data_IF_758033458808
#
_entry.id   IF_758033458808
#
_cell.length_a   1.000
_cell.length_b   1.000
_cell.length_c   1.000
_cell.angle_alpha   90.00
_cell.angle_beta   90.00
_cell.angle_gamma   90.00
#
_symmetry.space_group_name_H-M   'P 1'
#
loop_
_entity.id
_entity.type
_entity.pdbx_description
1 polymer ?
#
# COMPACT_ATOMS: atom_id res chain seq x y z
N UNK A 1 -20.78 -13.44 5.66
CA UNK A 1 -21.40 -13.09 6.65
C UNK A 1 -20.96 -11.50 5.97
N UNK A 2 -21.91 -10.43 5.26
CA UNK A 2 -21.91 -9.14 5.36
C UNK A 2 -21.27 -7.63 5.99
N UNK A 3 -19.76 -7.63 5.70
CA UNK A 3 -18.85 -6.57 6.68
C UNK A 3 -19.81 -5.56 6.70
N UNK A 4 -20.12 -5.04 7.57
CA UNK A 4 -20.71 -3.23 7.85
C UNK A 4 -19.38 -2.27 8.16
N UNK A 5 -19.39 -1.83 6.64
CA UNK A 5 -18.20 -0.95 7.01
C UNK A 5 -19.01 0.22 7.68
N UNK A 6 -18.97 0.82 8.64
CA UNK A 6 -18.52 2.55 9.34
C UNK A 6 -17.85 3.33 8.08
N UNK A 7 -18.69 4.11 7.65
CA UNK A 7 -18.10 4.88 7.03
C UNK A 7 -17.25 5.60 7.69
N UNK A 8 -16.04 6.08 7.01
CA UNK A 8 -15.05 7.59 8.06
C UNK A 8 -15.92 8.37 8.18
N UNK A 9 -15.69 9.03 9.87
CA UNK A 9 -16.14 9.74 10.26
C UNK A 9 -15.89 11.21 9.27
N UNK A 10 -16.97 11.75 9.02
CA UNK A 10 -17.47 12.91 8.25
C UNK A 10 -15.93 13.99 8.98
N UNK A 11 -14.82 13.76 7.90
CA UNK A 11 -13.36 14.58 8.21
C UNK A 11 -14.33 16.14 8.39
N UNK A 12 -14.59 16.84 9.07
CA UNK A 12 -15.43 17.95 9.61
C UNK A 12 -15.03 18.62 8.24
N UNK A 13 -16.08 18.96 7.57
CA UNK A 13 -15.86 20.26 6.02
C UNK A 13 -15.59 21.33 6.26
N UNK A 14 -15.51 22.06 7.91
CA UNK A 14 -15.10 23.30 8.04
C UNK A 14 -13.68 23.70 8.56
N UNK A 15 -12.86 22.19 7.65
CA UNK A 15 -11.51 23.01 8.31
C UNK A 15 -10.94 23.69 7.14
N UNK A 16 -11.18 25.37 7.57
CA UNK A 16 -10.93 26.40 7.21
C UNK A 16 -9.72 26.22 6.87
N UNK A 17 -9.41 26.46 5.20
CA UNK A 17 -8.10 26.72 4.80
C UNK A 17 -7.03 27.18 5.61
N UNK A 18 -6.33 26.47 6.81
CA UNK A 18 -5.28 27.05 7.53
C UNK A 18 -4.41 27.67 6.61
N UNK A 19 -3.65 28.78 6.99
CA UNK A 19 -2.34 29.68 6.34
C UNK A 19 -1.14 28.73 6.41
N UNK A 20 -1.17 27.49 7.30
CA UNK A 20 0.01 27.04 7.17
C UNK A 20 0.04 25.97 5.97
N UNK A 21 -0.76 25.74 5.10
CA UNK A 21 -0.70 25.06 3.51
C UNK A 21 -0.46 25.71 2.53
N UNK A 22 -0.38 27.20 2.87
CA UNK A 22 0.87 28.11 1.51
C UNK A 22 2.41 27.61 2.42
N UNK A 23 2.99 27.58 3.62
CA UNK A 23 4.11 27.07 3.38
C UNK A 23 4.41 25.63 3.63
N UNK A 24 3.76 24.69 2.61
CA UNK A 24 3.98 23.14 2.43
C UNK A 24 5.60 23.20 1.48
N UNK A 25 6.37 23.08 1.19
CA UNK A 25 7.39 22.87 0.66
C UNK A 25 7.33 21.74 -0.38
N UNK A 26 7.56 21.43 -1.59
CA UNK A 26 7.80 20.75 -2.56
C UNK A 26 8.75 20.84 -3.79
N UNK A 27 9.70 21.09 -3.19
CA UNK A 27 10.68 21.53 -3.87
C UNK A 27 12.25 20.11 -3.60
N UNK A 28 11.87 19.42 -2.02
CA UNK A 28 13.02 18.34 -1.65
C UNK A 28 12.00 17.48 -1.09
N UNK A 29 12.61 15.96 -1.11
CA UNK A 29 11.90 14.84 -0.26
C UNK A 29 12.30 15.05 1.29
N UNK A 30 11.63 14.53 2.40
CA UNK A 30 11.93 14.43 3.40
C UNK A 30 12.67 13.64 3.74
N UNK A 31 13.40 13.18 5.14
CA UNK A 31 13.88 12.26 5.36
C UNK A 31 13.24 10.96 5.07
N UNK A 32 14.54 9.58 4.28
CA UNK A 32 13.98 8.60 3.79
C UNK A 32 13.32 7.61 4.92
N UNK A 33 13.88 7.77 6.25
CA UNK A 33 13.79 6.91 7.03
C UNK A 33 12.64 7.35 7.97
N UNK A 34 12.30 8.86 7.85
CA UNK A 34 10.65 9.08 8.35
C UNK A 34 9.67 8.00 7.36
N UNK A 35 10.28 7.71 6.57
CA UNK A 35 9.31 6.85 5.25
C UNK A 35 9.30 5.63 5.27
N UNK A 36 10.37 5.01 6.02
CA UNK A 36 11.11 4.00 6.23
C UNK A 36 11.52 3.16 5.24
N UNK A 37 12.41 4.22 4.23
CA UNK A 37 12.62 3.81 2.98
C UNK A 37 14.00 3.67 3.09
N UNK A 38 14.79 3.09 2.11
CA UNK A 38 16.32 2.93 2.38
C UNK A 38 17.13 3.76 0.97
N UNK A 39 16.15 3.70 0.08
CA UNK A 39 16.46 4.51 -0.96
C UNK A 39 15.61 5.57 -1.39
N UNK A 40 16.45 6.87 -1.98
CA UNK A 40 15.63 8.41 -1.69
C UNK A 40 14.62 8.85 -3.12
N UNK A 41 14.74 7.40 -4.31
CA UNK A 41 14.25 7.48 -4.96
C UNK A 41 13.12 7.02 -4.92
N UNK A 42 12.30 6.53 -3.93
CA UNK A 42 11.46 5.87 -3.35
C UNK A 42 10.42 6.72 -2.08
N UNK A 43 10.63 8.00 -2.18
CA UNK A 43 10.43 9.09 -1.02
C UNK A 43 9.86 10.05 -1.83
N UNK A 44 8.36 9.96 -1.60
CA UNK A 44 7.26 11.05 -2.33
C UNK A 44 6.84 11.97 -1.57
N UNK A 45 7.28 11.53 -0.27
CA UNK A 45 6.57 12.99 0.65
C UNK A 45 8.19 14.05 0.44
N UNK A 46 7.59 15.20 0.53
CA UNK A 46 8.08 16.67 0.30
C UNK A 46 8.42 17.34 1.57
N UNK A 47 7.08 17.48 2.63
CA UNK A 47 7.47 18.48 4.01
C UNK A 47 6.07 18.03 4.60
N UNK A 48 6.04 18.27 5.77
CA UNK A 48 5.47 17.43 6.73
C UNK A 48 5.13 18.53 8.28
N UNK A 49 3.93 18.73 8.28
CA UNK A 49 3.49 19.62 9.27
C UNK A 49 2.44 19.45 10.13
N UNK A 50 2.72 18.92 12.02
CA UNK A 50 2.13 19.21 12.79
C UNK A 50 1.31 20.14 13.28
N UNK A 51 -0.34 19.59 13.08
CA UNK A 51 -1.27 20.72 13.52
C UNK A 51 -1.79 20.54 14.92
N UNK A 52 -1.96 19.16 15.04
CA UNK A 52 -2.49 18.84 16.88
C UNK A 52 -1.85 17.86 17.09
N UNK A 53 -2.64 17.24 17.84
CA UNK A 53 -2.35 15.66 18.73
C UNK A 53 -2.74 14.59 17.65
N UNK A 54 -3.47 14.88 16.83
CA UNK A 54 -4.32 13.80 15.85
C UNK A 54 -4.20 14.50 14.22
N UNK A 55 -3.92 16.11 14.09
CA UNK A 55 -3.99 16.22 12.37
C UNK A 55 -2.18 16.44 12.34
N UNK A 56 -2.15 15.80 11.28
CA UNK A 56 -1.04 16.77 10.27
C UNK A 56 -1.44 16.89 9.09
N UNK A 57 -0.24 17.51 8.48
CA UNK A 57 -0.65 18.15 6.90
C UNK A 57 0.92 17.53 6.30
N UNK A 58 0.54 16.94 5.35
CA UNK A 58 1.87 16.40 4.54
C UNK A 58 1.49 16.65 2.85
N UNK A 59 3.06 17.34 2.42
CA UNK A 59 3.06 17.29 1.10
C UNK A 59 3.83 16.18 0.15
N UNK A 60 3.43 15.82 -0.56
CA UNK A 60 4.09 15.19 -1.38
C UNK A 60 3.90 15.56 -3.14
N UNK A 61 4.50 15.18 -4.09
CA UNK A 61 4.96 14.90 -5.15
C UNK A 61 4.98 13.59 -5.82
N UNK A 62 4.01 13.63 -6.78
CA UNK A 62 3.91 12.50 -7.95
C UNK A 62 5.14 12.19 -8.61
N UNK A 63 5.75 11.47 -8.74
CA UNK A 63 6.94 11.23 -10.00
C UNK A 63 6.33 11.32 -11.23
N UNK A 64 7.39 12.19 -12.53
CA UNK A 64 6.48 11.96 -13.65
C UNK A 64 7.22 10.78 -14.52
N UNK A 65 8.16 10.02 -13.56
CA UNK A 65 8.01 8.35 -14.07
C UNK A 65 8.67 7.62 -13.17
N UNK A 66 8.29 6.23 -13.19
CA UNK A 66 8.61 5.55 -12.11
C UNK A 66 8.18 4.18 -12.77
N UNK A 67 9.77 3.53 -12.31
CA UNK A 67 9.69 1.95 -12.89
C UNK A 67 9.02 1.28 -12.79
N UNK A 68 8.12 0.94 -11.46
CA UNK A 68 7.06 0.12 -11.25
C UNK A 68 5.51 1.23 -11.68
N UNK A 69 5.42 1.72 -11.00
CA UNK A 69 3.62 3.07 -10.79
C UNK A 69 3.51 3.35 -12.38
N UNK A 70 4.71 3.45 -13.08
CA UNK A 70 4.37 3.71 -14.12
C UNK A 70 4.30 2.95 -15.46
N UNK A 71 4.81 1.45 -15.20
CA UNK A 71 4.38 0.06 -15.59
C UNK A 71 2.93 -0.36 -16.48
N UNK A 72 2.36 -0.39 -16.16
CA UNK A 72 1.27 -0.40 -16.46
C UNK A 72 0.74 0.15 -17.67
N UNK A 73 0.44 -1.14 -18.55
CA UNK A 73 -0.36 -1.38 -20.31
C UNK A 73 -1.72 -0.32 -20.77
N UNK A 74 -2.35 -0.01 -19.11
CA UNK A 74 -3.50 0.39 -19.03
C UNK A 74 -3.41 2.10 -18.85
N UNK A 75 -2.31 2.89 -18.48
CA UNK A 75 -2.31 4.23 -17.93
C UNK A 75 -1.67 4.93 -18.66
N UNK A 76 -2.23 4.44 -20.58
CA UNK A 76 -1.76 5.64 -21.86
C UNK A 76 -2.67 6.83 -21.42
N UNK A 77 -3.98 6.97 -21.06
CA UNK A 77 -4.42 8.15 -20.20
C UNK A 77 -3.54 9.28 -19.86
N UNK A 78 -3.21 10.17 -20.01
CA UNK A 78 -2.55 11.04 -19.30
C UNK A 78 -3.00 11.38 -18.02
N UNK A 79 -2.28 11.60 -17.29
CA UNK A 79 -2.25 12.07 -15.88
C UNK A 79 -3.30 11.36 -15.05
N UNK A 80 -3.68 10.22 -14.61
CA UNK A 80 -4.36 9.46 -14.26
C UNK A 80 -3.32 8.99 -13.23
N UNK A 81 -2.91 8.90 -11.95
CA UNK A 81 -2.13 8.13 -10.94
C UNK A 81 -2.38 6.87 -10.98
N UNK A 82 -1.59 5.70 -11.06
CA UNK A 82 -1.41 4.64 -10.05
C UNK A 82 -2.43 4.46 -8.93
N UNK A 83 -3.20 3.57 -8.71
CA UNK A 83 -3.72 3.02 -7.52
C UNK A 83 -2.95 2.60 -6.33
N UNK A 84 -2.01 2.41 -7.00
CA UNK A 84 -0.72 1.96 -6.06
C UNK A 84 0.29 2.58 -5.83
N UNK A 85 0.68 3.59 -6.40
CA UNK A 85 1.13 4.74 -5.95
C UNK A 85 0.68 5.82 -4.62
N UNK A 86 -0.99 5.63 -5.21
CA UNK A 86 -1.60 6.72 -4.03
C UNK A 86 -1.55 5.72 -2.79
N UNK A 87 -1.71 4.94 -2.92
CA UNK A 87 -1.67 3.46 -1.33
C UNK A 87 -0.40 4.05 -1.03
N UNK A 88 0.69 4.37 -2.23
CA UNK A 88 2.12 3.93 -1.14
C UNK A 88 2.65 5.40 -1.08
N UNK A 89 2.25 6.58 -1.04
CA UNK A 89 2.09 8.01 -0.80
C UNK A 89 1.25 7.85 1.06
N UNK A 90 0.16 7.55 0.86
CA UNK A 90 -0.82 7.11 1.62
C UNK A 90 0.20 6.45 2.76
N UNK A 91 0.51 5.71 2.57
CA UNK A 91 1.14 4.54 3.57
C UNK A 91 2.99 5.48 4.24
N UNK A 92 3.61 6.11 3.51
CA UNK A 92 4.64 7.20 3.98
C UNK A 92 3.98 8.02 4.56
N UNK A 93 2.94 8.97 4.47
CA UNK A 93 2.01 10.14 4.89
C UNK A 93 1.81 9.09 6.40
N UNK A 94 1.17 8.18 6.53
CA UNK A 94 0.71 7.53 7.49
C UNK A 94 1.82 7.64 8.59
N UNK A 95 3.30 6.98 8.10
CA UNK A 95 4.23 6.45 9.09
C UNK A 95 4.79 7.85 9.48
N UNK A 96 5.54 8.98 8.67
CA UNK A 96 5.88 9.92 9.05
C UNK A 96 4.76 10.72 9.89
N UNK A 97 3.66 10.85 9.59
CA UNK A 97 2.62 11.51 10.75
C UNK A 97 2.79 10.92 12.00
N UNK A 98 2.76 9.74 11.69
CA UNK A 98 2.80 9.05 13.30
C UNK A 98 4.04 9.67 14.20
N UNK A 99 5.07 9.63 13.85
CA UNK A 99 6.53 9.96 14.35
C UNK A 99 6.14 11.54 15.04
N UNK A 100 5.69 12.05 13.78
CA UNK A 100 5.47 14.14 14.13
C UNK A 100 4.38 13.83 15.52
N UNK A 101 3.25 13.09 15.75
CA UNK A 101 2.23 12.65 16.64
C UNK A 101 3.13 11.94 17.90
N UNK A 102 3.98 11.36 18.18
CA UNK A 102 5.05 10.99 19.03
C UNK A 102 5.03 9.37 18.70
N UNK A 103 4.87 9.32 17.64
CA UNK A 103 5.31 7.44 18.02
C UNK A 103 7.04 7.20 17.44
N UNK A 104 7.47 7.09 18.79
CA UNK A 104 8.45 6.88 18.39
C UNK A 104 9.34 5.92 17.04
N UNK A 105 10.22 6.76 16.71
CA UNK A 105 10.52 6.60 15.13
C UNK A 105 11.85 4.84 15.40
N UNK A 106 11.92 4.26 16.83
CA UNK A 106 12.38 2.49 17.00
C UNK A 106 11.54 1.77 16.91
N UNK A 107 9.91 2.23 16.47
CA UNK A 107 8.76 1.69 16.71
C UNK A 107 8.24 1.00 15.26
N UNK A 108 7.49 -0.46 15.36
CA UNK A 108 7.72 -1.03 14.01
C UNK A 108 5.65 -0.57 13.97
N UNK A 109 5.20 -0.34 12.46
CA UNK A 109 3.81 -0.32 12.35
C UNK A 109 3.58 -1.52 11.90
N UNK A 110 2.47 -2.25 12.15
CA UNK A 110 1.97 -3.57 11.73
C UNK A 110 0.70 -2.53 11.08
N UNK A 111 0.30 -2.94 10.16
CA UNK A 111 -1.13 -2.87 9.19
C UNK A 111 -1.65 -4.36 9.46
N UNK A 112 -3.10 -4.08 9.83
CA UNK A 112 -3.99 -5.08 9.95
C UNK A 112 -5.12 -4.81 8.96
N UNK A 113 -5.30 -3.59 8.67
CA UNK A 113 -6.29 -2.96 7.75
C UNK A 113 -6.01 -1.71 6.52
N UNK A 114 -6.75 -1.78 5.63
CA UNK A 114 -6.54 -0.63 4.61
C UNK A 114 -7.42 -0.25 3.76
N UNK A 115 -7.76 0.73 3.32
CA UNK A 115 -8.39 1.40 2.30
C UNK A 115 -8.36 2.51 1.13
N UNK A 116 -8.60 2.26 0.34
CA UNK A 116 -8.15 3.37 -0.21
C UNK A 116 -9.58 3.52 -1.35
N UNK A 117 -10.36 4.76 -1.64
CA UNK A 117 -11.21 5.06 -2.23
C UNK A 117 -10.57 6.19 -3.43
N UNK A 118 -10.78 5.83 -4.60
CA UNK A 118 -10.33 7.09 -5.88
C UNK A 118 -11.77 7.73 -6.56
N UNK A 119 -11.34 8.89 -6.84
CA UNK A 119 -12.48 9.58 -7.33
C UNK A 119 -12.26 10.03 -8.50
N UNK A 120 -12.03 9.05 -9.62
CA UNK A 120 -12.09 9.21 -11.26
C UNK A 120 -11.90 10.27 -11.67
N UNK A 121 -13.16 10.86 -11.25
CA UNK A 121 -13.98 12.01 -12.12
C UNK A 121 -13.27 13.25 -11.86
N UNK A 122 -13.03 13.51 -10.16
CA UNK A 122 -11.85 14.62 -9.47
C UNK A 122 -11.02 14.88 -10.29
N UNK A 123 -10.06 13.65 -10.68
CA UNK A 123 -8.64 13.25 -11.31
C UNK A 123 -8.83 14.06 -12.60
N UNK A 124 -9.93 13.86 -13.96
CA UNK A 124 -10.26 14.09 -14.64
C UNK A 124 -10.19 15.44 -14.94
N UNK A 125 -10.67 16.30 -13.84
CA UNK A 125 -11.13 17.67 -13.84
C UNK A 125 -9.79 18.58 -13.54
N UNK A 126 -8.75 18.17 -13.31
CA UNK A 126 -7.49 18.62 -13.26
C UNK A 126 -6.69 18.77 -14.07
N UNK A 127 -5.48 19.72 -14.05
CA UNK A 127 -4.79 20.36 -14.58
C UNK A 127 -3.71 19.01 -15.07
N UNK A 128 -3.54 18.29 -16.13
CA UNK A 128 -2.25 17.04 -16.25
C UNK A 128 -0.39 17.32 -15.72
N UNK A 129 -0.69 18.98 -15.53
CA UNK A 129 0.55 19.42 -14.80
C UNK A 129 0.33 19.32 -13.56
N UNK A 130 -0.39 19.25 -12.83
CA UNK A 130 -0.10 19.42 -11.57
C UNK A 130 0.10 17.93 -11.25
N UNK A 131 1.43 18.01 -10.30
CA UNK A 131 1.73 16.79 -9.36
C UNK A 131 2.18 16.89 -7.88
N UNK A 132 1.47 17.56 -7.13
CA UNK A 132 1.17 17.79 -6.21
C UNK A 132 0.55 17.90 -5.47
N UNK A 133 0.75 17.03 -4.11
CA UNK A 133 -0.25 16.20 -3.02
C UNK A 133 -0.20 16.95 -2.10
N UNK A 134 -1.25 17.35 -1.56
CA UNK A 134 -1.37 17.81 -0.11
C UNK A 134 -2.06 16.78 0.41
N UNK A 135 -1.95 15.82 1.77
CA UNK A 135 -2.60 14.69 2.40
C UNK A 135 -3.08 15.34 3.98
N UNK A 136 -4.01 15.20 4.09
CA UNK A 136 -5.00 15.95 5.34
C UNK A 136 -5.03 14.34 5.89
N UNK A 137 -4.02 14.40 7.40
CA UNK A 137 -4.11 13.28 8.23
C UNK A 137 -4.73 13.64 9.73
N UNK A 138 -5.21 12.01 9.60
CA UNK A 138 -6.11 12.59 11.16
C UNK A 138 -6.24 11.23 11.75
N UNK A 139 -5.32 11.26 13.20
CA UNK A 139 -5.32 9.50 13.84
C UNK A 139 -6.40 9.64 14.98
N UNK A 140 -7.45 8.40 14.92
CA UNK A 140 -8.14 8.13 15.59
C UNK A 140 -7.56 6.65 17.13
N UNK A 141 -6.70 7.20 17.67
CA UNK A 141 -5.87 6.31 18.30
C UNK A 141 -6.93 5.20 19.51
N UNK A 142 -7.27 4.06 19.03
CA UNK A 142 -8.09 3.35 20.13
C UNK A 142 -7.14 3.03 21.62
N UNK A 143 -6.22 3.05 21.73
CA UNK A 143 -5.40 2.64 22.30
C UNK A 143 -3.93 3.05 22.99
N UNK A 144 -4.11 3.96 24.05
CA UNK A 144 -2.60 4.79 24.52
C UNK A 144 -1.89 4.26 25.72
N UNK A 145 -0.90 4.47 25.96
CA UNK A 145 -0.20 3.76 26.95
C UNK A 145 0.70 4.27 27.41
N UNK A 146 1.18 4.68 28.79
CA UNK A 146 1.73 5.88 29.29
C UNK A 146 2.17 6.91 28.52
N UNK A 147 0.82 7.83 27.87
CA UNK A 147 1.01 9.14 26.96
C UNK A 147 1.69 8.60 25.30
N UNK A 148 1.43 7.07 25.17
CA UNK A 148 2.49 7.05 24.32
C UNK A 148 1.18 5.85 23.03
N UNK A 149 0.79 6.36 21.80
CA UNK A 149 -0.01 5.60 20.98
C UNK A 149 0.43 4.45 20.99
N UNK A 150 -0.57 2.90 20.75
CA UNK A 150 -0.11 1.40 20.61
C UNK A 150 -1.05 0.76 19.83
N UNK A 151 -2.17 1.69 19.16
CA UNK A 151 -3.38 0.89 18.29
C UNK A 151 -4.19 2.44 17.57
N UNK A 152 -4.14 2.49 16.54
CA UNK A 152 -5.44 3.27 15.89
C UNK A 152 -5.60 3.18 15.04
N UNK A 153 -6.49 3.98 14.13
CA UNK A 153 -6.57 4.37 12.81
C UNK A 153 -6.09 5.64 12.03
N UNK A 154 -5.21 5.89 10.87
CA UNK A 154 -5.00 6.72 10.19
C UNK A 154 -6.28 7.18 9.22
N UNK A 155 -6.47 8.11 8.93
CA UNK A 155 -7.86 9.03 8.05
C UNK A 155 -6.71 9.47 6.92
N UNK A 156 -7.11 9.79 6.17
CA UNK A 156 -6.47 10.47 4.79
C UNK A 156 -7.49 11.18 3.67
N UNK A 157 -7.41 12.10 3.71
CA UNK A 157 -7.49 12.97 2.22
C UNK A 157 -6.51 13.44 1.61
N UNK A 158 -6.45 12.53 -0.04
CA UNK A 158 -5.30 12.71 -1.07
C UNK A 158 -6.05 14.14 -1.53
N UNK A 159 -5.71 15.40 -1.52
CA UNK A 159 -5.84 16.50 -2.16
C UNK A 159 -4.96 16.89 -3.75
N UNK A 160 -5.21 17.08 -4.52
CA UNK A 160 -4.74 17.76 -5.77
C UNK A 160 -5.28 18.92 -6.21
N UNK A 161 -4.52 19.51 -6.68
CA UNK A 161 -5.24 21.43 -6.30
C UNK A 161 -6.48 22.02 -5.31
N UNK A 162 -7.37 21.98 -6.10
CA UNK A 162 -8.72 22.17 -4.90
C UNK A 162 -9.32 20.99 -4.50
N UNK A 163 -9.08 19.83 -5.09
CA UNK A 163 -10.14 18.48 -5.07
C UNK A 163 -9.70 17.74 -4.48
N UNK A 164 -10.37 16.52 -3.78
CA UNK A 164 -9.85 15.66 -2.67
C UNK A 164 -10.46 14.75 -4.16
N UNK A 165 -9.21 13.88 -4.12
CA UNK A 165 -8.98 12.78 -5.25
C UNK A 165 -9.40 11.51 -5.06
N UNK A 166 -8.47 11.16 -3.59
CA UNK A 166 -8.63 9.85 -3.02
C UNK A 166 -8.81 10.02 -1.69
N UNK A 167 -9.57 9.33 -0.86
CA UNK A 167 -9.28 8.83 0.82
C UNK A 167 -8.79 7.36 0.57
N UNK A 168 -8.16 7.47 1.84
CA UNK A 168 -7.64 6.71 2.42
C UNK A 168 -8.09 6.45 3.89
N UNK A 169 -7.62 4.87 4.30
CA UNK A 169 -7.35 4.58 5.98
C UNK A 169 -6.80 3.78 6.04
N UNK A 170 -5.70 3.37 7.29
CA UNK A 170 -5.11 2.65 7.55
C UNK A 170 -5.28 2.08 9.45
N UNK A 171 -5.47 0.61 9.75
CA UNK A 171 -5.91 1.02 10.99
C UNK A 171 -4.58 -0.31 11.45
N UNK A 172 -4.00 -0.50 12.95
CA UNK A 172 -3.01 -1.33 12.89
C UNK A 172 -2.31 -0.78 14.75
N UNK A 173 -1.07 -1.41 14.75
CA UNK A 173 -0.74 -1.52 16.09
C UNK A 173 0.67 -1.03 16.14
N UNK A 174 0.91 -0.90 17.05
CA UNK A 174 2.67 0.01 17.20
C UNK A 174 3.05 -0.84 18.29
N UNK A 175 4.11 -1.70 17.71
CA UNK A 175 5.14 -2.52 18.43
C UNK A 175 6.42 -2.04 18.25
N UNK A 176 6.94 -2.14 19.65
CA UNK A 176 8.49 -1.81 20.12
C UNK A 176 9.53 -3.28 19.36
N UNK A 177 10.55 -3.29 19.05
CA UNK A 177 11.65 -4.13 18.39
C UNK A 177 11.57 -5.65 19.00
N UNK A 178 11.24 -5.41 20.43
CA UNK A 178 11.35 -6.33 21.58
C UNK A 178 9.94 -7.51 20.90
N UNK A 179 8.31 -6.99 20.98
CA UNK A 179 7.58 -7.01 20.79
C UNK A 179 7.37 -7.29 19.51
N UNK A 180 7.87 -6.97 18.46
CA UNK A 180 7.79 -7.76 17.16
C UNK A 180 8.66 -9.03 17.45
N UNK A 181 9.31 -8.98 17.72
CA UNK A 181 10.41 -10.03 18.01
C UNK A 181 9.77 -11.28 18.35
N UNK A 182 9.30 -10.75 19.57
CA UNK A 182 8.54 -11.93 20.51
C UNK A 182 7.30 -12.76 19.84
N UNK A 183 6.38 -11.86 18.84
CA UNK A 183 5.42 -11.78 18.30
C UNK A 183 5.79 -12.83 17.11
N UNK A 184 6.98 -12.37 16.46
CA UNK A 184 7.28 -13.47 15.37
C UNK A 184 7.61 -14.78 15.92
N UNK A 185 8.03 -15.00 16.79
CA UNK A 185 9.18 -15.99 17.27
C UNK A 185 7.75 -16.81 18.01
N UNK A 186 6.63 -16.05 18.72
CA UNK A 186 5.37 -17.08 19.33
C UNK A 186 4.91 -17.71 17.90
N UNK A 187 4.75 -17.18 16.62
CA UNK A 187 4.19 -17.85 15.22
C UNK A 187 5.04 -18.73 14.67
N UNK A 188 6.66 -18.24 14.82
CA UNK A 188 7.46 -19.45 14.28
C UNK A 188 8.65 -20.15 14.68
N UNK A 189 8.70 -19.81 16.09
CA UNK A 189 9.45 -20.94 16.56
C UNK A 189 11.22 -20.57 16.57
N UNK A 190 11.55 -19.55 15.18
CA UNK A 190 12.92 -19.72 14.87
C UNK A 190 12.47 -18.11 14.05
N UNK A 191 13.51 -17.52 14.19
CA UNK A 191 13.57 -16.12 13.54
C UNK A 191 13.42 -15.95 12.06
N UNK A 192 12.59 -15.54 11.03
CA UNK A 192 12.37 -15.45 9.80
C UNK A 192 13.54 -14.90 8.76
N UNK A 193 13.39 -15.44 7.65
CA UNK A 193 14.52 -15.66 6.58
C UNK A 193 14.25 -13.94 6.47
N UNK A 194 15.47 -13.69 5.58
CA UNK A 194 15.05 -12.78 5.21
C UNK A 194 15.45 -12.25 3.29
N UNK A 195 15.39 -11.30 2.58
CA UNK A 195 15.21 -11.13 0.89
C UNK A 195 16.43 -11.10 1.02
N UNK A 196 17.41 -10.87 2.18
CA UNK A 196 19.05 -10.47 1.67
C UNK A 196 19.62 -12.21 1.78
N UNK A 197 18.60 -13.05 2.17
CA UNK A 197 19.33 -14.83 2.02
C UNK A 197 18.09 -15.24 0.77
N UNK A 198 18.86 -15.24 -0.62
CA UNK A 198 17.94 -15.84 -1.63
C UNK A 198 17.84 -17.47 -1.38
N UNK A 199 18.43 -17.74 -1.11
CA UNK A 199 18.15 -19.63 -0.87
C UNK A 199 17.59 -20.00 0.23
N UNK A 200 16.97 -19.21 1.12
CA UNK A 200 16.00 -19.54 1.96
C UNK A 200 14.69 -19.02 1.23
N UNK A 201 14.39 -18.80 0.11
CA UNK A 201 13.26 -18.15 0.07
C UNK A 201 12.30 -19.54 -0.94
N UNK A 202 11.02 -19.38 -1.01
CA UNK A 202 10.54 -20.37 -1.63
C UNK A 202 10.07 -19.71 -3.17
N UNK A 203 9.93 -18.20 -3.41
CA UNK A 203 9.27 -18.10 -4.31
C UNK A 203 10.34 -17.63 -5.49
N UNK A 204 11.48 -17.88 -5.16
CA UNK A 204 12.55 -17.64 -6.06
C UNK A 204 12.80 -18.48 -6.89
N UNK A 205 12.33 -19.61 -7.42
CA UNK A 205 12.52 -20.67 -8.44
C UNK A 205 11.15 -20.41 -9.16
N UNK A 206 10.60 -19.36 -9.98
CA UNK A 206 9.69 -19.39 -10.82
C UNK A 206 9.51 -20.57 -11.74
N UNK A 207 8.32 -21.17 -11.48
CA UNK A 207 7.52 -22.39 -12.42
C UNK A 207 6.18 -21.48 -12.71
N UNK A 208 6.22 -21.87 -14.61
CA UNK A 208 5.16 -21.11 -15.20
C UNK A 208 5.04 -19.72 -15.09
N UNK A 209 6.03 -18.56 -15.51
CA UNK A 209 5.96 -17.76 -15.74
C UNK A 209 5.22 -16.66 -16.55
N UNK A 210 4.20 -15.45 -16.22
CA UNK A 210 3.28 -14.97 -16.84
C UNK A 210 3.69 -14.15 -18.04
N UNK A 211 3.13 -13.57 -18.78
CA UNK A 211 3.51 -12.63 -19.84
C UNK A 211 3.18 -11.29 -19.30
N UNK A 212 4.12 -10.12 -19.23
CA UNK A 212 3.41 -9.30 -18.16
C UNK A 212 2.05 -8.60 -18.68
N UNK A 213 2.02 -8.39 -20.20
CA UNK A 213 0.76 -7.94 -20.67
C UNK A 213 -1.14 -8.77 -19.82
N UNK A 214 -0.58 -9.95 -20.04
CA UNK A 214 -1.54 -10.72 -19.25
C UNK A 214 -2.19 -9.84 -17.97
N UNK A 215 -1.09 -9.69 -17.12
CA UNK A 215 -1.15 -9.12 -15.67
C UNK A 215 -1.36 -7.46 -15.69
N UNK A 216 -1.31 -6.31 -17.18
CA UNK A 216 -1.41 -5.44 -16.91
C UNK A 216 -0.18 -4.85 -17.16
N UNK A 217 1.63 -5.41 -17.23
CA UNK A 217 2.76 -4.99 -17.18
C UNK A 217 3.21 -5.07 -18.16
N UNK A 218 4.44 -3.95 -18.57
CA UNK A 218 5.10 -4.00 -19.73
C UNK A 218 6.33 -4.84 -19.26
N UNK A 219 6.42 -4.65 -18.27
CA UNK A 219 8.32 -5.10 -17.54
C UNK A 219 8.39 -6.29 -16.71
N UNK A 220 8.19 -7.78 -17.17
CA UNK A 220 8.72 -8.69 -16.43
C UNK A 220 9.26 -8.72 -14.97
N UNK A 221 10.12 -7.90 -14.43
CA UNK A 221 10.46 -7.63 -13.06
C UNK A 221 9.00 -7.18 -12.50
N UNK A 222 7.82 -6.38 -12.69
CA UNK A 222 6.65 -6.33 -11.91
C UNK A 222 5.68 -7.26 -11.77
N UNK A 223 5.82 -8.40 -12.47
CA UNK A 223 4.80 -9.60 -12.31
C UNK A 223 5.35 -10.44 -11.12
N UNK A 224 4.10 -10.17 -10.29
CA UNK A 224 4.40 -10.41 -8.35
C UNK A 224 3.77 -11.88 -8.28
N UNK A 225 3.42 -12.44 -9.68
CA UNK A 225 2.20 -13.78 -9.93
C UNK A 225 2.97 -14.81 -10.77
N UNK A 226 2.92 -16.21 -10.44
CA UNK A 226 2.79 -17.05 -11.38
C UNK A 226 2.17 -18.27 -11.13
N UNK A 227 2.54 -19.38 -12.11
CA UNK A 227 1.34 -20.64 -12.05
C UNK A 227 -0.11 -20.26 -12.37
N UNK A 228 -0.77 -19.23 -13.02
CA UNK A 228 -1.72 -18.55 -12.97
C UNK A 228 -3.29 -19.75 -13.76
N UNK A 229 -3.76 -20.07 -13.35
CA UNK A 229 -5.12 -21.18 -13.12
C UNK A 229 -6.01 -20.16 -13.21
N UNK A 230 -7.08 -19.83 -14.48
CA UNK A 230 -8.35 -19.43 -14.60
C UNK A 230 -9.78 -19.92 -14.49
N UNK A 231 -9.81 -20.64 -14.73
CA UNK A 231 -10.77 -21.88 -14.29
C UNK A 231 -11.89 -21.73 -13.66
N UNK A 232 -12.55 -22.44 -13.03
CA UNK A 232 -13.70 -22.21 -12.05
C UNK A 232 -13.28 -21.29 -11.07
N UNK A 233 -12.55 -21.66 -10.16
CA UNK A 233 -11.79 -20.58 -8.81
C UNK A 233 -10.18 -20.28 -9.35
N UNK A 234 -10.21 -18.91 -10.19
CA UNK A 234 -9.12 -18.14 -10.25
C UNK A 234 -8.13 -18.58 -8.83
N UNK A 235 -6.55 -18.81 -9.06
CA UNK A 235 -5.26 -18.99 -8.08
C UNK A 235 -3.88 -18.72 -9.19
N UNK A 236 -3.30 -18.07 -8.79
CA UNK A 236 -1.88 -17.80 -8.61
C UNK A 236 -1.04 -18.07 -7.24
N UNK A 237 0.16 -18.25 -7.65
CA UNK A 237 1.57 -18.13 -6.31
C UNK A 237 1.84 -17.04 -6.76
N UNK A 238 2.33 -16.35 -5.46
CA UNK A 238 2.94 -15.12 -5.27
C UNK A 238 4.40 -15.56 -5.25
N UNK A 239 4.99 -14.84 -6.49
CA UNK A 239 6.13 -14.65 -6.51
C UNK A 239 7.10 -13.52 -6.79
N UNK A 240 7.32 -12.54 -6.38
CA UNK A 240 7.65 -11.21 -6.74
C UNK A 240 9.60 -11.40 -6.65
N UNK A 241 9.98 -11.16 -8.06
CA UNK A 241 11.05 -10.63 -8.06
C UNK A 241 12.04 -9.88 -7.18
N UNK A 242 13.02 -10.44 -6.55
CA UNK A 242 13.74 -9.77 -5.48
C UNK A 242 15.02 -8.70 -6.10
N UNK A 243 14.76 -8.58 -7.06
CA UNK A 243 15.78 -7.85 -7.38
C UNK A 243 15.06 -6.75 -8.08
N UNK A 244 13.36 -6.48 -7.95
CA UNK A 244 12.92 -5.35 -8.49
C UNK A 244 13.19 -4.23 -7.33
N UNK A 245 13.61 -3.30 -7.34
CA UNK A 245 14.17 -2.22 -6.57
C UNK A 245 12.51 -1.82 -5.81
N UNK A 246 11.90 -1.35 -6.45
CA UNK A 246 11.10 -0.42 -6.08
C UNK A 246 9.89 -1.60 -5.03
N UNK A 247 10.02 -3.05 -5.52
CA UNK A 247 9.34 -3.35 -4.53
C UNK A 247 10.29 -3.94 -3.51
N UNK A 248 11.88 -4.41 -3.07
CA UNK A 248 12.37 -4.22 -2.73
C UNK A 248 13.38 -3.60 -2.04
N UNK A 249 13.44 -2.45 -1.88
CA UNK A 249 14.55 -1.55 -1.66
C UNK A 249 15.31 -1.56 -0.27
N UNK A 250 15.57 -2.45 0.61
CA UNK A 250 15.80 -3.37 1.46
C UNK A 250 15.45 -4.58 1.97
N UNK A 251 16.38 -5.37 2.83
CA UNK A 251 15.97 -6.10 3.19
C UNK A 251 14.58 -6.05 4.03
N UNK A 252 13.79 -7.26 3.30
CA UNK A 252 12.66 -7.47 4.17
C UNK A 252 12.53 -8.71 4.60
N UNK A 253 11.81 -9.07 5.71
CA UNK A 253 11.72 -10.57 6.49
C UNK A 253 9.80 -11.20 6.08
N UNK A 254 9.47 -10.77 4.88
CA UNK A 254 8.30 -11.39 4.81
C UNK A 254 7.71 -10.28 3.68
N UNK A 255 6.64 -11.00 2.73
CA UNK A 255 5.95 -10.34 1.39
C UNK A 255 5.25 -9.20 2.07
N UNK A 256 5.67 -8.16 1.40
CA UNK A 256 5.08 -6.93 2.33
C UNK A 256 3.48 -6.59 1.63
N UNK A 257 2.67 -5.54 1.95
CA UNK A 257 1.06 -5.32 1.77
C UNK A 257 1.19 -5.04 0.29
N UNK A 258 1.88 -3.94 -0.05
CA UNK A 258 2.37 -3.84 -1.08
C UNK A 258 2.18 -4.76 -2.42
N UNK A 259 3.08 -6.06 -2.27
CA UNK A 259 3.70 -6.78 -2.78
C UNK A 259 2.05 -7.76 -3.03
N UNK A 260 1.38 -7.91 -2.22
CA UNK A 260 0.02 -8.75 -1.89
C UNK A 260 -1.18 -7.83 -2.39
N UNK A 261 -1.21 -6.57 -2.46
CA UNK A 261 -2.00 -5.71 -3.16
C UNK A 261 -1.98 -5.97 -4.56
N UNK A 262 -0.59 -6.31 -5.36
CA UNK A 262 -0.41 -5.92 -6.44
C UNK A 262 -0.85 -7.52 -6.86
N UNK A 263 -0.42 -8.40 -6.19
CA UNK A 263 -0.75 -10.00 -6.52
C UNK A 263 -2.47 -9.76 -6.92
N UNK A 264 -3.33 -9.50 -6.01
CA UNK A 264 -4.90 -9.47 -6.41
C UNK A 264 -4.84 -8.84 -7.24
N UNK A 265 -4.65 -7.11 -7.74
CA UNK A 265 -4.49 -6.81 -9.11
C UNK A 265 -4.43 -7.24 -10.20
N UNK A 266 -3.08 -7.89 -10.20
CA UNK A 266 -2.47 -8.73 -10.82
C UNK A 266 -3.52 -10.29 -11.44
N UNK A 267 -4.32 -10.61 -10.17
CA UNK A 267 -4.86 -11.64 -10.72
C UNK A 267 -6.42 -10.86 -11.17
N UNK A 268 -6.95 -10.07 -10.70
CA UNK A 268 -8.29 -9.47 -11.05
C UNK A 268 -7.92 -9.26 -12.64
N UNK A 269 -6.73 -8.66 -13.05
CA UNK A 269 -6.72 -8.35 -14.50
C UNK A 269 -6.28 -9.81 -15.23
N UNK A 270 -6.20 -10.76 -15.17
CA UNK A 270 -5.54 -11.91 -15.41
C UNK A 270 -7.25 -12.13 -16.02
N UNK A 271 -8.07 -12.23 -14.78
CA UNK A 271 -9.26 -13.17 -15.13
C UNK A 271 -10.38 -12.17 -15.59
N UNK A 272 -10.14 -10.68 -16.29
CA UNK A 272 -10.93 -10.75 -17.12
C UNK A 272 -10.93 -10.98 -18.75
N UNK A 273 -11.66 -10.64 -19.00
CA UNK A 273 -12.07 -10.67 -20.83
C UNK A 273 -11.07 -9.37 -21.51
N UNK A 274 -10.17 -10.61 -22.42
CA UNK A 274 -9.40 -9.88 -23.53
C UNK A 274 -10.36 -8.36 -23.75
N UNK A 275 -11.42 -8.62 -24.09
CA UNK A 275 -12.48 -7.64 -24.98
C UNK A 275 -12.91 -6.23 -23.73
N UNK A 276 -12.70 -6.02 -22.62
CA UNK A 276 -13.00 -5.49 -21.79
C UNK A 276 -11.45 -4.51 -21.87
N UNK A 277 -12.11 -2.43 -22.03
CA UNK A 277 -11.12 -2.13 -21.49
C UNK A 277 -10.71 -2.27 -19.89
N UNK A 278 -9.48 -2.01 -19.91
CA UNK A 278 -8.93 -2.00 -18.42
C UNK A 278 -9.71 -1.17 -17.44
N UNK A 279 -10.12 -2.10 -16.22
CA UNK A 279 -11.12 -1.00 -15.55
C UNK A 279 -10.28 0.01 -14.58
N UNK A 280 -10.50 1.30 -14.45
CA UNK A 280 -9.78 2.09 -13.50
C UNK A 280 -10.56 1.58 -12.06
N UNK A 281 -9.57 1.45 -11.30
CA UNK A 281 -9.43 0.79 -9.57
C UNK A 281 -10.02 1.66 -9.07
N UNK A 282 -11.54 2.07 -8.62
CA UNK A 282 -11.79 2.55 -8.06
C UNK A 282 -11.43 2.98 -6.66
N UNK A 283 -11.39 1.88 -6.12
CA UNK A 283 -11.53 1.58 -4.79
C UNK A 283 -10.65 -0.09 -4.59
N UNK A 284 -9.77 0.02 -3.42
CA UNK A 284 -9.00 -1.15 -2.87
C UNK A 284 -9.08 -1.26 -1.52
N UNK A 285 -9.32 -2.61 -1.00
CA UNK A 285 -9.57 -2.69 0.71
C UNK A 285 -8.78 -4.12 0.71
N UNK A 286 -7.91 -4.02 2.11
CA UNK A 286 -6.47 -5.22 2.37
C UNK A 286 -7.20 -5.33 3.69
N UNK A 287 -7.17 -6.60 4.26
CA UNK A 287 -6.90 -7.19 5.73
C UNK A 287 -6.30 -8.06 5.77
N UNK A 288 -5.38 -8.39 7.03
CA UNK A 288 -4.03 -8.67 7.32
C UNK A 288 -3.92 -9.46 8.57
N UNK A 289 -4.56 -10.45 8.49
CA UNK A 289 -4.57 -11.64 9.52
C UNK A 289 -2.92 -12.28 9.95
N UNK A 290 -2.04 -12.32 9.34
CA UNK A 290 -0.61 -13.01 9.52
C UNK A 290 0.13 -12.26 8.71
N UNK A 291 1.76 -12.51 9.16
CA UNK A 291 2.54 -12.07 8.15
C UNK A 291 3.17 -13.33 6.73
N UNK A 292 3.11 -12.64 5.72
CA UNK A 292 3.30 -13.82 4.33
C UNK A 292 4.69 -14.17 4.68
N UNK A 293 5.06 -15.28 5.23
CA UNK A 293 6.43 -15.55 4.90
C UNK A 293 7.34 -15.95 3.72
N UNK A 294 8.63 -15.40 3.83
CA UNK A 294 9.15 -15.94 2.87
C UNK A 294 9.84 -17.98 2.67
N UNK A 295 9.66 -17.89 3.55
CA UNK A 295 9.98 -19.80 2.90
C UNK A 295 9.27 -20.64 3.23
N UNK A 296 7.97 -20.13 2.49
CA UNK A 296 6.77 -20.88 2.74
C UNK A 296 5.74 -20.31 1.33
N UNK A 297 5.12 -20.96 0.24
CA UNK A 297 4.65 -20.84 -0.60
C UNK A 297 3.10 -19.84 -0.55
N UNK A 298 3.11 -18.60 -1.03
CA UNK A 298 2.20 -18.10 -0.80
C UNK A 298 1.05 -18.23 -1.96
N UNK A 299 -0.13 -18.74 -1.79
CA UNK A 299 -1.05 -18.72 -2.85
C UNK A 299 -2.19 -17.61 -2.77
N UNK A 300 -2.40 -16.80 -4.09
CA UNK A 300 -4.00 -15.99 -4.32
C UNK A 300 -4.69 -16.70 -4.72
N UNK A 301 -5.89 -16.58 -4.03
CA UNK A 301 -7.39 -16.88 -4.80
C UNK A 301 -8.74 -15.93 -5.03
N UNK A 302 -9.27 -16.37 -6.10
CA UNK A 302 -10.29 -15.22 -6.20
C UNK A 302 -11.45 -15.98 -5.39
N UNK A 303 -12.45 -15.37 -4.44
CA UNK A 303 -13.44 -16.11 -3.88
C UNK A 303 -15.25 -15.55 -4.61
N UNK A 304 -14.44 -14.46 -4.87
CA UNK A 304 -15.88 -13.90 -5.71
C UNK A 304 -15.21 -12.72 -6.57
N UNK A 305 -16.19 -11.77 -7.86
CA UNK A 305 -15.35 -10.56 -8.54
C UNK A 305 -15.11 -9.63 -7.98
N UNK A 306 -13.26 -9.48 -8.45
CA UNK A 306 -12.79 -8.40 -7.18
C UNK A 306 -12.31 -8.83 -5.65
N UNK A 307 -12.98 -10.06 -5.54
CA UNK A 307 -12.83 -10.53 -3.99
C UNK A 307 -11.44 -11.51 -3.75
N UNK A 308 -10.04 -11.45 -3.41
CA UNK A 308 -9.32 -12.27 -3.26
C UNK A 308 -9.03 -12.57 -1.81
N UNK A 309 -8.85 -13.97 -1.93
CA UNK A 309 -8.01 -14.56 -0.13
C UNK A 309 -6.54 -14.64 -0.23
N UNK A 310 -6.05 -14.75 0.25
CA UNK A 310 -4.19 -14.94 0.15
C UNK A 310 -4.42 -16.27 1.54
N UNK A 311 -3.57 -17.23 1.05
CA UNK A 311 -3.21 -18.32 1.71
C UNK A 311 -1.87 -19.00 1.84
N UNK A 312 -1.35 -19.14 2.52
CA UNK A 312 -0.11 -19.66 3.41
C UNK A 312 -0.46 -21.27 4.46
N UNK A 313 0.32 -22.19 3.74
CA UNK A 313 0.45 -23.17 4.58
C UNK A 313 -0.93 -23.61 5.48
N UNK A 314 -1.98 -23.47 4.45
CA UNK A 314 -3.73 -24.14 4.50
C UNK A 314 -4.03 -22.86 5.63
N UNK A 315 -3.49 -21.52 6.01
CA UNK A 315 -4.25 -20.88 6.46
C UNK A 315 -4.25 -19.69 5.59
N UNK A 316 -5.64 -18.88 5.50
CA UNK A 316 -5.79 -17.33 5.33
C UNK A 316 -5.03 -16.10 5.89
N UNK A 317 -4.50 -15.97 5.22
CA UNK A 317 -2.76 -14.39 5.86
C UNK A 317 -3.77 -13.44 5.65
N UNK A 318 -4.24 -13.34 4.25
CA UNK A 318 -4.59 -11.69 4.25
C UNK A 318 -6.18 -12.02 3.39
N UNK A 319 -7.20 -11.27 2.73
CA UNK A 319 -7.67 -10.71 1.87
C UNK A 319 -7.99 -9.40 1.45
N UNK A 320 -8.59 -9.55 0.44
CA UNK A 320 -8.84 -8.18 -0.65
C UNK A 320 -9.85 -8.11 -1.61
N UNK A 321 -10.57 -6.76 -1.03
CA UNK A 321 -11.68 -6.50 -2.28
C UNK A 321 -11.10 -4.97 -3.05
N UNK A 322 -11.25 -5.65 -4.66
CA UNK A 322 -11.13 -4.60 -5.63
C UNK A 322 -12.42 -4.29 -6.38
N UNK A 323 -12.53 -2.94 -6.42
CA UNK A 323 -13.70 -2.21 -7.57
C UNK A 323 -13.36 -1.22 -8.67
N UNK A 324 -14.10 -1.47 -9.57
CA UNK A 324 -13.79 -0.83 -11.18
C UNK A 324 -14.79 0.23 -10.98
#
# INVERSE_FOLDING_TARGET
MTLIYESAPELDETITIDPDIEDLHYDRTVDRHKVHRAAVSEVFLTDIRRQSAQHVLVAAQLPSSHSFFHDSIYNDAEGTPDALLLLEIARQATIASAHEVGVDAGNTLISNEFGLTIYPHEIAALNPEDTNLLIRNYFDWTSIRRGAPRSGRCYQQLIMGNRVIAEHFSGGRILTKNQLQALRSEYRGTPPPTTANLHELTFTDVQDPIAPERVGRRNPLNVVISQLNTTETPTAQVTPNVANKALFDHAYDHITMQILTEAARQLYLATRPDSELAPEISSIRGNFLAFAELDSPVQIRAIAAGEFVVEQDNRQIADFALKS
#
